data_IF_359890116885
#
_entry.id   IF_359890116885
#
_cell.length_a   1.000
_cell.length_b   1.000
_cell.length_c   1.000
_cell.angle_alpha   90.00
_cell.angle_beta   90.00
_cell.angle_gamma   90.00
#
_symmetry.space_group_name_H-M   'P 1'
#
loop_
_entity.id
_entity.type
_entity.pdbx_description
1 polymer ?
#
# COMPACT_ATOMS: atom_id res chain seq x y z
N UNK A 1 14.90 14.29 11.35
CA UNK A 1 14.09 12.97 11.07
C UNK A 1 13.40 12.24 12.30
N UNK A 2 14.19 11.44 13.62
CA UNK A 2 13.35 10.23 14.69
C UNK A 2 12.36 11.05 15.17
N UNK A 3 12.49 12.94 15.60
CA UNK A 3 12.11 13.64 16.14
C UNK A 3 11.06 14.19 15.50
N UNK A 4 11.01 14.21 13.96
CA UNK A 4 9.48 14.38 13.34
C UNK A 4 8.73 12.77 13.05
N UNK A 5 9.23 12.06 12.93
CA UNK A 5 8.82 10.71 13.14
C UNK A 5 7.63 10.34 14.36
N UNK A 6 8.65 10.55 15.46
CA UNK A 6 7.75 10.92 16.77
C UNK A 6 6.17 11.18 17.09
N UNK A 7 6.90 13.12 16.35
CA UNK A 7 6.19 13.74 16.50
C UNK A 7 4.46 13.73 16.11
N UNK A 8 4.92 13.42 14.86
CA UNK A 8 3.83 12.43 14.02
C UNK A 8 3.21 11.68 14.54
N UNK A 9 3.97 10.54 14.70
CA UNK A 9 2.83 8.99 15.39
C UNK A 9 2.14 9.87 17.04
N UNK A 10 2.39 10.60 17.28
CA UNK A 10 1.82 11.12 19.02
C UNK A 10 0.96 12.12 18.25
N UNK A 11 1.16 12.68 17.15
CA UNK A 11 -0.25 13.64 16.38
C UNK A 11 -1.26 12.49 16.00
N UNK A 12 -1.37 11.56 16.30
CA UNK A 12 -2.02 9.94 15.70
C UNK A 12 -2.07 9.76 14.29
N UNK A 13 -0.96 10.98 13.36
CA UNK A 13 -0.46 10.50 11.88
C UNK A 13 0.19 8.88 11.96
N UNK A 14 -0.07 8.34 11.03
CA UNK A 14 0.65 6.86 10.46
C UNK A 14 1.67 7.49 9.69
N UNK A 15 3.53 6.47 10.12
CA UNK A 15 4.25 6.88 9.45
C UNK A 15 4.89 5.36 8.88
N UNK A 16 5.10 5.53 7.21
CA UNK A 16 5.77 4.41 6.42
C UNK A 16 7.13 4.87 6.64
N UNK A 17 8.09 3.72 7.11
CA UNK A 17 9.45 3.60 6.85
C UNK A 17 9.31 2.47 6.17
N UNK A 18 10.87 1.99 5.48
CA UNK A 18 11.39 0.90 4.90
C UNK A 18 12.42 -0.16 5.27
N UNK A 19 12.38 -1.35 5.32
CA UNK A 19 13.16 -1.64 6.01
C UNK A 19 14.86 -1.59 5.71
N UNK A 20 15.12 -0.64 4.69
CA UNK A 20 16.44 0.04 4.44
C UNK A 20 16.58 0.89 5.67
N UNK A 21 15.63 1.65 5.96
CA UNK A 21 15.61 2.89 7.08
C UNK A 21 15.81 2.32 8.61
N UNK A 22 14.97 0.84 8.35
CA UNK A 22 15.10 0.32 9.83
C UNK A 22 16.60 -0.12 10.00
N UNK A 23 17.65 -0.83 9.07
CA UNK A 23 18.69 -1.50 9.01
C UNK A 23 19.62 -0.28 9.34
N UNK A 24 19.44 0.92 8.49
CA UNK A 24 20.59 2.39 8.80
C UNK A 24 20.08 2.46 10.06
N UNK A 25 18.98 2.89 10.77
CA UNK A 25 19.04 3.46 12.33
C UNK A 25 18.19 2.63 12.99
N UNK A 26 18.46 0.78 13.60
CA UNK A 26 18.06 -0.09 14.15
C UNK A 26 17.69 0.71 16.07
N UNK A 27 18.56 1.20 16.07
CA UNK A 27 18.60 1.43 17.81
C UNK A 27 17.33 2.64 18.02
N UNK A 28 17.49 3.29 16.93
CA UNK A 28 16.61 4.75 17.21
C UNK A 28 15.04 4.09 17.07
N UNK A 29 15.24 3.56 16.05
CA UNK A 29 13.73 2.47 16.00
C UNK A 29 13.14 1.77 17.03
N UNK A 30 14.32 1.11 17.24
CA UNK A 30 13.75 -0.19 18.83
C UNK A 30 13.28 1.14 20.33
N UNK A 31 13.76 2.50 19.95
CA UNK A 31 12.82 3.46 21.11
C UNK A 31 11.33 3.58 20.47
N UNK A 32 10.97 2.90 19.21
CA UNK A 32 9.01 3.15 19.01
C UNK A 32 8.96 1.47 19.26
N UNK A 33 9.52 0.50 18.67
CA UNK A 33 8.97 -0.75 18.33
C UNK A 33 10.54 -1.64 17.93
N UNK A 34 10.29 -2.87 18.88
CA UNK A 34 11.31 -3.62 19.00
C UNK A 34 11.55 -4.93 17.74
N UNK A 35 12.38 -4.52 16.41
CA UNK A 35 12.46 -4.54 14.97
C UNK A 35 13.82 -4.72 14.91
N UNK A 36 14.12 -6.12 14.09
CA UNK A 36 15.40 -6.87 13.67
C UNK A 36 15.74 -6.85 12.42
N UNK A 37 16.42 -6.53 11.44
CA UNK A 37 16.20 -7.05 10.54
C UNK A 37 17.74 -7.96 10.50
N UNK A 38 17.65 -9.18 9.97
CA UNK A 38 18.52 -10.39 9.78
C UNK A 38 19.43 -10.39 8.71
N UNK A 39 20.55 -11.12 8.66
CA UNK A 39 20.90 -11.95 7.79
C UNK A 39 20.13 -12.56 6.70
N UNK A 40 18.94 -13.10 7.22
CA UNK A 40 18.53 -14.17 6.52
C UNK A 40 17.07 -13.62 5.29
N UNK A 41 17.11 -14.54 4.48
CA UNK A 41 16.47 -14.33 2.79
C UNK A 41 15.87 -15.54 2.82
N UNK A 42 14.23 -15.21 1.74
CA UNK A 42 14.16 -16.55 1.84
C UNK A 42 13.64 -16.05 -0.14
N UNK A 43 13.41 -17.07 -0.56
CA UNK A 43 12.56 -17.12 -2.22
C UNK A 43 11.37 -17.20 -2.30
N UNK A 44 10.37 -15.98 -1.74
CA UNK A 44 8.94 -16.06 -1.86
C UNK A 44 8.00 -15.89 -2.94
N UNK A 45 7.09 -16.95 -2.92
CA UNK A 45 6.26 -16.40 -4.30
C UNK A 45 4.58 -15.95 -4.08
N UNK A 46 3.90 -16.86 -2.49
CA UNK A 46 3.50 -17.06 -1.79
C UNK A 46 2.92 -15.61 -0.87
N UNK A 47 1.71 -14.98 -0.89
CA UNK A 47 1.20 -13.80 -0.40
C UNK A 47 0.36 -14.16 0.50
N UNK A 48 -0.36 -15.36 1.25
CA UNK A 48 -1.47 -16.08 1.19
C UNK A 48 -2.68 -15.90 0.85
N UNK A 49 -3.10 -14.56 1.52
CA UNK A 49 -4.85 -14.22 0.68
C UNK A 49 -4.58 -13.24 -0.01
N UNK A 50 -3.15 -12.57 -0.16
CA UNK A 50 -3.54 -11.71 -1.26
C UNK A 50 -2.71 -12.28 -2.52
N UNK A 51 -2.41 -13.47 -2.94
CA UNK A 51 -2.62 -14.09 -3.69
C UNK A 51 -1.05 -14.50 -4.62
N UNK A 52 -0.40 -14.65 -5.00
CA UNK A 52 1.14 -15.16 -5.54
C UNK A 52 1.77 -13.91 -6.96
N UNK A 53 2.80 -13.79 -6.48
CA UNK A 53 3.62 -13.23 -7.64
C UNK A 53 3.92 -13.81 -8.77
N UNK A 54 4.30 -13.58 -9.82
CA UNK A 54 4.45 -14.35 -11.08
C UNK A 54 5.64 -14.88 -11.02
N UNK A 55 6.73 -14.98 -10.05
CA UNK A 55 8.04 -15.16 -9.60
C UNK A 55 8.60 -15.61 -8.29
N UNK A 56 9.86 -15.78 -7.97
CA UNK A 56 10.27 -16.18 -6.64
C UNK A 56 10.75 -14.96 -6.84
N UNK A 57 10.74 -14.09 -5.41
CA UNK A 57 11.07 -13.07 -5.10
C UNK A 57 12.10 -13.13 -3.91
N UNK A 58 13.00 -12.61 -4.14
CA UNK A 58 14.04 -12.57 -2.74
C UNK A 58 13.64 -11.63 -1.77
N UNK A 59 12.81 -12.10 -0.59
CA UNK A 59 12.56 -11.31 0.49
C UNK A 59 13.56 -11.26 2.12
N UNK A 60 13.78 -10.20 2.28
CA UNK A 60 14.81 -9.96 3.15
C UNK A 60 13.84 -9.95 4.76
N UNK A 61 14.19 -10.59 5.99
CA UNK A 61 13.55 -11.18 7.16
C UNK A 61 13.70 -9.82 8.32
N UNK A 62 12.58 -9.14 8.64
CA UNK A 62 12.08 -9.03 9.75
C UNK A 62 12.08 -9.31 11.05
N UNK A 63 12.47 -9.08 11.85
CA UNK A 63 12.06 -9.97 12.81
C UNK A 63 11.08 -9.00 13.68
N UNK A 64 10.02 -8.93 14.55
CA UNK A 64 9.55 -8.65 15.76
C UNK A 64 8.63 -9.25 16.30
N UNK A 65 8.44 -8.94 17.66
CA UNK A 65 7.60 -9.81 18.50
C UNK A 65 6.15 -9.55 18.48
N UNK A 66 5.02 -10.36 18.46
CA UNK A 66 3.55 -10.01 18.24
C UNK A 66 2.72 -9.21 19.26
N UNK A 67 3.43 -8.58 20.09
CA UNK A 67 2.88 -8.23 20.82
C UNK A 67 3.03 -6.82 20.82
N UNK A 68 4.12 -6.40 20.01
CA UNK A 68 4.27 -4.76 20.12
C UNK A 68 4.01 -4.79 18.45
N UNK A 69 4.08 -5.78 17.11
CA UNK A 69 3.84 -5.34 16.02
C UNK A 69 3.09 -6.29 15.63
N UNK A 70 2.53 -6.39 14.20
CA UNK A 70 1.96 -7.74 13.74
C UNK A 70 1.50 -7.68 11.45
N UNK A 71 1.87 -8.62 11.20
CA UNK A 71 1.86 -8.62 9.85
C UNK A 71 0.35 -7.74 9.12
N UNK A 72 0.68 -7.27 8.51
CA UNK A 72 -0.34 -6.75 7.39
C UNK A 72 -0.76 -7.76 6.15
N UNK A 73 0.62 -7.35 5.63
CA UNK A 73 0.54 -8.29 4.60
C UNK A 73 1.74 -9.06 4.97
N UNK A 74 2.19 -9.96 4.38
CA UNK A 74 3.10 -11.40 4.41
C UNK A 74 4.07 -11.96 3.15
N UNK A 75 4.76 -12.61 2.60
CA UNK A 75 5.21 -13.32 2.10
C UNK A 75 5.50 -14.34 2.69
N UNK A 76 5.27 -15.84 1.75
CA UNK A 76 5.62 -17.18 2.75
C UNK A 76 4.85 -17.90 4.08
N UNK A 77 4.70 -18.93 3.91
CA UNK A 77 4.20 -19.24 5.51
C UNK A 77 4.83 -19.30 6.66
N UNK A 78 4.45 -18.79 7.24
CA UNK A 78 4.93 -19.19 9.22
C UNK A 78 5.85 -20.20 9.56
N UNK A 79 6.77 -20.19 9.55
CA UNK A 79 7.61 -21.30 9.97
C UNK A 79 7.04 -21.78 11.06
N UNK A 80 6.72 -23.11 11.18
CA UNK A 80 5.87 -23.74 12.68
C UNK A 80 7.21 -23.66 13.70
N UNK A 81 7.22 -23.15 14.37
CA UNK A 81 8.44 -22.80 15.65
C UNK A 81 8.38 -21.52 16.25
N UNK A 82 7.96 -20.47 16.25
CA UNK A 82 7.78 -19.10 16.81
C UNK A 82 8.67 -18.11 15.95
N UNK A 83 9.40 -18.81 14.88
CA UNK A 83 9.75 -17.59 14.17
C UNK A 83 8.44 -17.11 12.87
N UNK A 84 8.05 -15.83 13.10
CA UNK A 84 7.70 -15.06 12.09
C UNK A 84 7.81 -15.10 10.29
N UNK A 85 7.08 -15.36 9.82
CA UNK A 85 7.87 -15.65 8.12
C UNK A 85 8.03 -13.88 7.98
N UNK A 86 8.27 -14.04 6.82
CA UNK A 86 8.86 -13.37 5.70
C UNK A 86 8.06 -11.60 5.49
N UNK A 87 7.89 -10.62 6.80
CA UNK A 87 6.54 -9.67 6.86
C UNK A 87 7.49 -8.18 5.30
N UNK A 88 5.82 -8.02 4.64
CA UNK A 88 6.28 -7.25 3.66
C UNK A 88 6.06 -6.08 4.15
N UNK A 89 4.87 -5.87 4.81
CA UNK A 89 4.16 -4.82 5.70
C UNK A 89 3.78 -5.29 7.33
N UNK A 90 4.72 -4.54 8.18
CA UNK A 90 4.17 -4.35 9.55
C UNK A 90 3.84 -3.60 10.21
N UNK A 91 2.95 -3.58 10.81
CA UNK A 91 2.31 -2.49 11.94
C UNK A 91 2.32 -2.29 13.77
N UNK A 92 2.88 -1.38 13.99
CA UNK A 92 3.36 -1.37 15.20
C UNK A 92 2.49 0.26 15.83
N UNK A 93 1.71 0.04 17.01
CA UNK A 93 1.38 0.77 17.14
C UNK A 93 2.15 1.60 18.02
N UNK A 94 1.75 3.19 17.92
CA UNK A 94 2.61 3.83 18.49
C UNK A 94 2.06 5.56 19.27
N UNK A 95 1.49 5.61 20.33
CA UNK A 95 0.89 7.04 20.98
C UNK A 95 -0.25 6.47 20.37
N UNK A 96 -0.90 7.43 19.43
CA UNK A 96 -1.92 7.82 19.28
C UNK A 96 -2.07 7.23 17.42
N UNK A 97 -0.41 6.92 16.74
CA UNK A 97 -0.74 6.66 15.43
C UNK A 97 -0.43 4.87 15.21
N UNK A 98 0.54 4.96 14.06
CA UNK A 98 1.02 3.54 13.92
C UNK A 98 2.22 4.02 12.95
N UNK A 99 3.38 3.00 13.26
CA UNK A 99 4.51 3.09 12.74
C UNK A 99 4.49 1.49 11.51
N UNK A 100 4.62 2.28 10.80
CA UNK A 100 4.18 0.90 9.56
C UNK A 100 5.60 0.84 8.88
N UNK A 101 6.30 -0.59 8.47
CA UNK A 101 7.27 -0.74 8.26
C UNK A 101 7.18 -2.32 7.23
N UNK A 102 7.48 -0.97 5.73
CA UNK A 102 7.69 -1.91 4.03
C UNK A 102 8.85 -2.61 4.05
N UNK A 103 8.89 -3.96 3.85
CA UNK A 103 10.23 -4.57 3.40
C UNK A 103 10.42 -4.54 2.29
N UNK A 104 11.64 -3.70 1.66
CA UNK A 104 11.87 -3.72 0.71
C UNK A 104 13.04 -4.90 -0.10
N UNK A 105 12.03 -5.81 -1.24
CA UNK A 105 12.89 -6.80 -1.54
C UNK A 105 14.47 -6.34 -2.14
N UNK A 106 15.63 -7.59 -2.19
CA UNK A 106 17.17 -7.12 -2.52
C UNK A 106 16.92 -6.54 -3.87
N UNK A 107 16.21 -6.67 -4.87
CA UNK A 107 16.22 -5.81 -5.89
C UNK A 107 15.02 -5.10 -5.54
N UNK A 108 14.85 -4.00 -5.99
CA UNK A 108 13.67 -3.23 -5.91
C UNK A 108 12.74 -2.94 -6.87
N UNK A 109 13.12 -2.96 -8.08
CA UNK A 109 12.31 -3.54 -9.41
C UNK A 109 11.49 -4.52 -9.02
N UNK A 110 11.90 -5.64 -8.09
CA UNK A 110 10.83 -6.52 -7.88
C UNK A 110 9.57 -6.24 -6.82
N UNK A 111 9.70 -5.00 -6.63
CA UNK A 111 8.11 -4.37 -5.66
C UNK A 111 7.22 -4.96 -6.69
N UNK A 112 7.35 -4.10 -8.23
CA UNK A 112 6.39 -4.77 -9.60
C UNK A 112 5.77 -5.88 -9.48
N UNK A 113 6.43 -6.87 -9.00
CA UNK A 113 6.27 -8.74 -9.12
C UNK A 113 5.64 -8.77 -8.04
N UNK A 114 5.22 -7.79 -6.90
CA UNK A 114 4.03 -8.22 -5.97
C UNK A 114 2.65 -8.50 -6.35
N UNK A 115 1.69 -9.27 -5.72
CA UNK A 115 0.47 -9.71 -6.38
C UNK A 115 -0.36 -8.24 -6.15
N UNK A 116 -1.26 -7.67 -7.35
CA UNK A 116 -1.78 -6.47 -7.04
C UNK A 116 -3.12 -6.22 -5.78
N UNK A 117 -3.10 -7.59 -5.34
CA UNK A 117 -4.10 -7.48 -3.90
C UNK A 117 -3.08 -7.07 -2.77
N UNK A 118 -1.80 -7.37 -2.70
CA UNK A 118 -0.46 -6.83 -1.59
C UNK A 118 -0.12 -5.51 -2.40
N UNK A 119 0.30 -5.29 -3.25
CA UNK A 119 0.04 -3.77 -3.73
C UNK A 119 -1.37 -2.72 -3.23
N UNK A 120 -1.97 -3.32 -3.65
CA UNK A 120 -3.29 -2.11 -3.39
C UNK A 120 -3.33 -2.26 -1.42
N UNK A 121 -3.02 -3.87 -0.95
CA UNK A 121 -2.93 -2.92 0.28
C UNK A 121 -2.08 -1.72 0.79
N UNK A 122 -0.81 -1.93 -0.01
CA UNK A 122 -0.10 -1.06 0.31
C UNK A 122 -0.15 0.41 0.13
N UNK A 123 -1.16 0.59 -0.59
CA UNK A 123 -1.29 2.09 -1.43
C UNK A 123 -2.42 2.42 -0.44
N UNK A 124 -3.64 1.90 -0.28
CA UNK A 124 -3.91 1.96 0.64
C UNK A 124 -3.88 2.60 1.92
N UNK A 125 -2.81 2.51 2.34
CA UNK A 125 -2.07 2.49 4.03
C UNK A 125 -1.08 3.60 3.37
N UNK A 126 -0.83 4.06 2.52
CA UNK A 126 0.01 5.13 2.04
C UNK A 126 -0.32 6.32 1.79
N UNK A 127 -2.05 6.14 1.24
CA UNK A 127 -3.04 7.05 0.44
C UNK A 127 -3.66 7.57 1.43
N UNK A 128 -3.92 6.75 2.89
CA UNK A 128 -4.61 6.97 4.34
C UNK A 128 -4.96 7.96 4.55
N UNK A 129 -4.44 9.14 4.53
CA UNK A 129 -4.40 11.03 4.65
C UNK A 129 -5.00 11.41 3.26
N UNK A 130 -5.36 10.74 2.41
CA UNK A 130 -5.68 11.03 1.08
C UNK A 130 -7.32 11.10 0.67
N UNK A 131 -7.85 11.70 0.22
CA UNK A 131 -9.57 11.26 -0.35
C UNK A 131 -9.53 10.62 -1.38
N UNK A 132 -8.09 10.04 -2.40
CA UNK A 132 -8.22 9.32 -3.58
C UNK A 132 -7.22 8.86 -3.38
N UNK A 133 -7.11 7.38 -3.83
CA UNK A 133 -6.28 6.11 -4.16
C UNK A 133 -6.35 5.33 -5.36
N UNK A 134 -5.80 4.78 -5.71
CA UNK A 134 -6.05 3.48 -6.66
C UNK A 134 -5.40 2.05 -6.08
N UNK A 135 -6.56 1.55 -6.85
CA UNK A 135 -6.06 0.28 -6.90
C UNK A 135 -6.20 -0.47 -8.48
N UNK A 136 -5.32 -0.96 -8.30
CA UNK A 136 -4.56 -1.31 -9.86
C UNK A 136 -3.37 -2.46 -9.98
N UNK A 137 -3.19 -3.04 -10.64
CA UNK A 137 -1.64 -3.86 -10.37
C UNK A 137 -0.66 -2.85 -10.91
N UNK A 138 0.82 -3.43 -10.77
CA UNK A 138 1.86 -2.67 -10.79
C UNK A 138 2.09 -2.08 -11.81
N UNK A 139 3.26 -1.16 -11.84
CA UNK A 139 3.11 0.04 -13.06
C UNK A 139 2.35 0.24 -13.91
N UNK A 140 0.81 0.72 -12.64
CA UNK A 140 -0.04 2.20 -12.89
C UNK A 140 0.60 3.04 -12.13
N UNK A 141 0.53 4.25 -12.20
CA UNK A 141 0.59 5.99 -11.12
C UNK A 141 -0.69 6.11 -11.12
N UNK A 142 -0.71 7.15 -10.41
CA UNK A 142 -1.79 8.01 -9.73
C UNK A 142 -1.25 9.23 -9.29
N UNK A 143 -1.41 10.23 -10.42
CA UNK A 143 -1.14 11.35 -9.95
C UNK A 143 -2.44 12.56 -9.45
N UNK A 144 -2.38 13.07 -8.11
CA UNK A 144 -3.50 14.13 -7.52
C UNK A 144 -3.28 15.50 -7.80
N UNK A 145 -3.68 16.31 -8.09
CA UNK A 145 -3.38 18.02 -8.20
C UNK A 145 -4.19 18.40 -7.06
N UNK A 146 -3.71 19.93 -6.99
CA UNK A 146 -4.65 20.84 -5.88
C UNK A 146 -5.73 21.67 -5.80
N UNK A 147 -5.47 21.67 -7.62
CA UNK A 147 -6.74 22.07 -8.44
C UNK A 147 -8.07 21.40 -8.71
N UNK A 148 -8.34 19.96 -8.11
CA UNK A 148 -9.53 18.64 -8.22
C UNK A 148 -9.15 18.07 -9.54
N UNK A 149 -7.92 18.04 -10.48
CA UNK A 149 -7.37 17.29 -11.38
C UNK A 149 -6.64 15.93 -11.02
N UNK A 150 -7.49 14.43 -11.08
CA UNK A 150 -6.02 13.49 -11.18
C UNK A 150 -5.56 12.60 -13.07
N UNK A 151 -4.76 12.62 -12.81
CA UNK A 151 -4.36 11.22 -13.96
C UNK A 151 -3.82 9.83 -13.69
N UNK A 152 -4.64 9.11 -14.24
CA UNK A 152 -4.35 8.13 -14.15
C UNK A 152 -2.95 7.25 -15.49
N UNK A 153 -2.16 6.61 -15.24
CA UNK A 153 -1.18 6.16 -16.36
C UNK A 153 -0.73 4.85 -15.79
N UNK A 154 -0.79 3.87 -17.60
CA UNK A 154 -0.57 3.18 -17.35
C UNK A 154 0.84 2.68 -18.25
N UNK A 155 1.92 2.59 -17.46
CA UNK A 155 3.49 1.60 -18.17
C UNK A 155 3.22 0.47 -18.20
N UNK A 156 2.26 -0.24 -18.37
CA UNK A 156 2.18 -2.09 -18.68
C UNK A 156 2.20 -1.52 -20.72
N UNK A 157 3.11 -2.93 -21.08
CA UNK A 157 2.34 -3.00 -22.58
C UNK A 157 1.22 -4.13 -22.74
N UNK A 158 0.42 -3.99 -21.67
CA UNK A 158 -0.94 -4.55 -21.60
C UNK A 158 -1.76 -3.53 -21.39
N UNK A 159 -3.03 -3.45 -21.60
CA UNK A 159 -4.20 -2.77 -21.36
C UNK A 159 -4.43 -3.52 -19.70
N UNK A 160 -4.78 -1.99 -19.10
CA UNK A 160 -5.11 -2.84 -17.47
C UNK A 160 -6.45 -2.06 -17.21
N UNK A 161 -6.83 -2.90 -16.19
CA UNK A 161 -8.55 -2.36 -15.50
C UNK A 161 -7.91 -2.07 -14.24
N UNK A 162 -8.41 -0.69 -13.73
CA UNK A 162 -7.97 -0.02 -12.60
C UNK A 162 -9.18 0.51 -11.67
N UNK A 163 -9.60 1.11 -10.52
CA UNK A 163 -10.31 1.31 -9.90
C UNK A 163 -10.03 2.59 -9.29
N UNK A 164 -10.51 3.63 -9.39
CA UNK A 164 -9.86 5.19 -8.83
C UNK A 164 -11.05 4.59 -7.35
N UNK A 165 -10.44 4.96 -5.87
CA UNK A 165 -11.13 5.26 -5.00
C UNK A 165 -11.29 6.79 -4.44
N UNK A 166 -12.26 7.41 -4.07
CA UNK A 166 -12.74 8.50 -3.56
C UNK A 166 -13.52 8.93 -2.33
N UNK A 167 -13.30 9.42 -1.60
CA UNK A 167 -14.08 9.75 -0.88
C UNK A 167 -15.96 10.25 -1.04
N UNK A 168 -16.96 9.68 -0.89
CA UNK A 168 -18.18 10.22 -0.89
C UNK A 168 -18.79 11.64 -1.39
N UNK A 169 -18.09 12.42 -1.19
CA UNK A 169 -18.08 13.76 -2.11
C UNK A 169 -17.49 13.62 -3.13
N UNK A 170 -16.90 12.63 -4.12
CA UNK A 170 -16.76 13.15 -5.21
C UNK A 170 -18.25 11.84 -6.05
N UNK A 171 -18.75 12.60 -6.76
CA UNK A 171 -19.90 12.22 -6.96
C UNK A 171 -19.36 11.75 -9.04
N UNK A 172 -18.72 12.32 -9.51
CA UNK A 172 -18.23 12.13 -10.90
C UNK A 172 -16.82 12.28 -11.06
N UNK A 173 -16.64 11.64 -12.16
CA UNK A 173 -15.22 11.88 -12.96
C UNK A 173 -15.92 12.52 -14.52
N UNK A 174 -15.01 13.42 -14.74
CA UNK A 174 -14.98 14.05 -15.84
C UNK A 174 -13.69 13.81 -16.50
N UNK A 175 -13.71 13.50 -17.61
CA UNK A 175 -12.41 13.21 -18.79
C UNK A 175 -12.26 14.83 -19.61
N UNK A 176 -11.20 15.08 -19.17
CA UNK A 176 -11.03 16.33 -19.37
C UNK A 176 -9.98 16.45 -21.19
N UNK A 177 -10.27 15.39 -21.59
CA UNK A 177 -9.95 14.82 -23.40
C UNK A 177 -11.13 14.93 -24.33
N UNK A 178 -12.45 14.50 -23.48
CA UNK A 178 -13.31 14.49 -24.67
C UNK A 178 -14.68 14.77 -23.42
N UNK A 179 -14.53 15.05 -22.58
CA UNK A 179 -16.10 15.54 -21.41
C UNK A 179 -16.86 14.24 -21.30
N UNK A 180 -16.06 13.42 -21.43
CA UNK A 180 -17.16 11.97 -20.96
C UNK A 180 -17.22 12.00 -19.31
N UNK A 181 -18.20 11.77 -18.82
CA UNK A 181 -18.64 11.42 -17.34
C UNK A 181 -18.29 9.77 -16.95
N UNK A 182 -17.85 9.82 -15.71
CA UNK A 182 -17.68 8.68 -15.23
C UNK A 182 -18.87 8.65 -13.98
N UNK A 183 -19.54 8.23 -13.81
CA UNK A 183 -20.09 7.60 -12.26
C UNK A 183 -19.68 6.88 -11.34
N UNK A 184 -19.97 6.74 -10.27
CA UNK A 184 -19.05 5.60 -9.49
C UNK A 184 -19.78 4.55 -9.49
N UNK A 185 -19.53 3.69 -9.25
CA UNK A 185 -20.33 1.63 -9.37
C UNK A 185 -20.80 2.22 -7.80
N UNK A 186 -22.02 1.33 -8.22
CA UNK A 186 -22.53 0.98 -6.77
C UNK A 186 -22.00 0.43 -5.50
N UNK A 187 -22.31 0.88 -4.36
CA UNK A 187 -21.74 0.63 -3.43
C UNK A 187 -21.81 -0.54 -2.93
N UNK A 188 -20.76 -1.71 -3.35
CA UNK A 188 -20.95 -2.80 -2.69
C UNK A 188 -20.94 -2.86 -0.62
N UNK A 189 -21.77 -3.95 -0.74
CA UNK A 189 -22.40 -3.82 0.64
C UNK A 189 -20.91 -4.44 1.56
N UNK A 190 -20.39 -3.30 2.30
CA UNK A 190 -19.49 -4.09 3.27
C UNK A 190 -19.08 -4.28 4.36
N UNK A 191 -19.21 -5.76 4.63
CA UNK A 191 -19.71 -6.58 5.60
C UNK A 191 -18.55 -6.82 6.82
N UNK A 192 -18.29 -4.90 7.24
CA UNK A 192 -17.62 -4.98 8.64
C UNK A 192 -17.96 -4.45 9.59
N UNK A 193 -17.27 -5.31 10.89
CA UNK A 193 -18.06 -4.92 11.74
C UNK A 193 -17.24 -3.33 12.88
N UNK A 194 -16.43 -2.80 11.84
CA UNK A 194 -16.48 -1.29 12.47
C UNK A 194 -16.81 -0.42 11.31
N UNK A 195 -17.20 0.80 11.97
CA UNK A 195 -17.40 1.81 10.83
C UNK A 195 -16.93 1.77 9.32
N UNK A 196 -17.30 1.91 8.24
CA UNK A 196 -16.34 2.29 7.48
C UNK A 196 -16.54 3.87 6.70
N UNK A 197 -16.37 4.35 6.51
CA UNK A 197 -16.47 5.72 5.80
C UNK A 197 -16.66 5.11 4.12
N UNK A 198 -17.99 5.73 3.95
CA UNK A 198 -18.92 5.74 2.46
C UNK A 198 -17.37 5.86 1.44
N UNK A 199 -17.54 5.63 0.83
CA UNK A 199 -16.25 5.58 -0.66
C UNK A 199 -16.82 5.42 -1.75
N UNK A 200 -17.03 5.98 -2.28
CA UNK A 200 -17.37 6.24 -4.17
C UNK A 200 -16.12 5.10 -5.08
N UNK A 201 -16.49 4.47 -5.50
CA UNK A 201 -14.99 4.47 -6.89
C UNK A 201 -15.13 3.98 -8.23
N UNK A 202 -14.58 4.48 -9.03
CA UNK A 202 -14.94 4.58 -10.96
C UNK A 202 -14.22 3.22 -11.34
N UNK A 203 -14.28 2.69 -12.21
CA UNK A 203 -13.69 1.75 -12.53
C UNK A 203 -13.58 2.42 -14.34
N UNK A 204 -12.21 2.21 -14.61
CA UNK A 204 -11.44 2.83 -15.98
C UNK A 204 -10.61 1.48 -16.66
N UNK A 205 -10.47 1.35 -18.27
CA UNK A 205 -9.59 0.59 -18.57
C UNK A 205 -8.73 1.71 -19.33
N UNK A 206 -7.36 1.37 -18.92
CA UNK A 206 -6.44 2.04 -19.90
C UNK A 206 -5.72 1.41 -20.80
N UNK A 207 -5.12 1.49 -21.95
CA UNK A 207 -4.28 1.44 -22.86
C UNK A 207 -2.96 1.44 -22.35
N UNK A 208 -2.25 0.14 -22.91
CA UNK A 208 -0.62 0.15 -22.84
C UNK A 208 -0.42 1.32 -23.31
N UNK A 209 0.69 2.05 -22.02
CA UNK A 209 1.88 3.45 -22.30
C UNK A 209 0.29 4.09 -22.42
N UNK A 210 -0.47 4.33 -21.92
CA UNK A 210 -1.29 5.59 -21.90
C UNK A 210 -1.76 6.04 -20.54
N UNK A 211 -2.77 7.39 -20.16
CA UNK A 211 -2.94 7.64 -19.65
C UNK A 211 -4.48 8.28 -19.87
N UNK A 212 -5.24 8.65 -18.93
CA UNK A 212 -6.69 9.65 -18.91
C UNK A 212 -6.35 10.39 -17.60
N UNK A 213 -7.20 11.65 -18.43
CA UNK A 213 -7.02 12.95 -17.14
C UNK A 213 -8.22 13.45 -16.25
N UNK A 214 -8.49 13.62 -15.01
CA UNK A 214 -10.20 14.09 -15.18
C UNK A 214 -10.11 14.93 -14.12
N UNK A 215 -11.38 16.08 -14.15
CA UNK A 215 -11.43 16.63 -13.21
C UNK A 215 -12.79 16.03 -12.21
N UNK A 216 -12.32 15.83 -10.99
CA UNK A 216 -13.78 15.57 -10.20
C UNK A 216 -14.41 16.51 -9.56
N UNK A 217 -15.37 16.01 -9.26
CA UNK A 217 -16.78 17.16 -8.72
C UNK A 217 -17.58 16.15 -7.89
#
# INVERSE_FOLDING_TARGET
>A
LMTDIRKQLQSGRDVVITSGLLKAIPEKIAEIVELRCTDLKALVNDFGRYGQAGRDLLIPQVQYYTNDAWEVVSAGRPLTGGVSGYPILLRAPYAAGNLYVLTIPDDMGNLYDFPAKALNEIRRIMSRDMDIYLEAPSKVGLFVYDNKTLVVENFNDEPVEVRIVTDDEVTRLENLENGDILAPLPAEPVQSRRPVTPKNSFRLSLLPHSYKAFQFK
#
